data_IF_248823465011
#
_entry.id   IF_248823465011
#
_cell.length_a   1.000
_cell.length_b   1.000
_cell.length_c   1.000
_cell.angle_alpha   90.00
_cell.angle_beta   90.00
_cell.angle_gamma   90.00
#
_symmetry.space_group_name_H-M   'P 1'
#
loop_
_entity.id
_entity.type
_entity.pdbx_description
1 polymer ?
#
# COMPACT_ATOMS: atom_id res chain seq x y z
N UNK A 1 -32.49 6.28 6.77
CA UNK A 1 -32.76 4.28 6.74
C UNK A 1 -31.82 4.45 8.48
N UNK A 2 -32.27 3.94 9.73
CA UNK A 2 -31.38 3.86 10.58
C UNK A 2 -30.51 2.30 10.24
N UNK A 3 -28.94 2.92 9.82
CA UNK A 3 -28.22 2.15 9.59
C UNK A 3 -27.50 0.98 10.61
N UNK A 4 -28.48 -0.18 10.35
CA UNK A 4 -28.28 -1.15 11.54
C UNK A 4 -26.32 -1.91 11.25
N UNK A 5 -25.47 -0.42 11.96
CA UNK A 5 -23.88 -1.50 11.43
C UNK A 5 -23.75 -2.78 11.84
N UNK A 6 -24.56 -3.48 12.86
CA UNK A 6 -23.92 -4.36 13.90
C UNK A 6 -24.19 -5.45 12.36
N UNK A 7 -25.35 -5.36 11.96
CA UNK A 7 -25.86 -6.73 10.69
C UNK A 7 -24.37 -6.50 9.73
N UNK A 8 -24.27 -5.22 8.89
CA UNK A 8 -23.15 -4.85 8.09
C UNK A 8 -21.96 -5.40 8.36
N UNK A 9 -21.28 -5.56 9.65
CA UNK A 9 -20.15 -5.84 10.17
C UNK A 9 -20.40 -7.64 10.01
N UNK A 10 -21.13 -8.02 10.46
CA UNK A 10 -21.53 -9.38 10.75
C UNK A 10 -21.59 -10.33 9.32
N UNK A 11 -22.12 -8.97 8.02
CA UNK A 11 -21.49 -9.62 6.99
C UNK A 11 -20.96 -9.36 6.33
N UNK A 12 -20.00 -8.46 6.33
CA UNK A 12 -18.36 -8.71 6.10
C UNK A 12 -17.57 -9.91 7.01
N UNK A 13 -17.70 -10.23 8.20
CA UNK A 13 -17.21 -11.25 8.93
C UNK A 13 -17.83 -12.94 8.42
N UNK A 14 -18.48 -12.91 7.45
CA UNK A 14 -19.17 -14.06 7.21
C UNK A 14 -19.67 -14.50 5.50
N UNK A 15 -19.59 -13.65 4.85
CA UNK A 15 -19.55 -13.45 3.55
C UNK A 15 -18.43 -12.17 2.88
N UNK A 16 -17.46 -13.11 2.30
CA UNK A 16 -16.39 -12.11 1.52
C UNK A 16 -16.78 -11.68 0.51
N UNK A 17 -18.08 -12.01 -0.24
CA UNK A 17 -18.68 -11.09 -1.78
C UNK A 17 -19.38 -10.13 -0.85
N UNK A 18 -19.43 -9.60 0.30
CA UNK A 18 -20.40 -8.47 1.00
C UNK A 18 -19.19 -7.23 0.84
N UNK A 19 -18.08 -7.65 1.24
CA UNK A 19 -16.95 -6.73 1.15
C UNK A 19 -16.96 -5.94 -0.28
N UNK A 20 -17.30 -6.71 -1.48
CA UNK A 20 -17.12 -6.18 -3.15
C UNK A 20 -18.14 -5.94 -3.31
N UNK A 21 -18.96 -5.87 -2.39
CA UNK A 21 -20.81 -5.64 -3.43
C UNK A 21 -21.16 -4.15 -3.12
N UNK A 22 -21.50 -3.58 -3.91
CA UNK A 22 -21.95 -2.61 -4.46
C UNK A 22 -23.31 -1.96 -4.29
N UNK A 23 -23.82 -1.30 -3.28
CA UNK A 23 -24.69 -1.57 -2.43
C UNK A 23 -25.36 0.15 -2.98
N UNK A 24 -25.36 0.95 -3.80
CA UNK A 24 -25.85 1.84 -4.03
C UNK A 24 -25.80 1.81 -5.28
N UNK A 25 -26.45 2.80 -6.46
CA UNK A 25 -26.41 3.30 -7.77
C UNK A 25 -25.42 4.43 -8.11
N UNK A 26 -24.68 4.76 -6.84
CA UNK A 26 -23.55 5.83 -6.87
C UNK A 26 -22.62 4.71 -7.28
N UNK A 27 -22.40 2.86 -7.23
CA UNK A 27 -21.38 2.48 -7.07
C UNK A 27 -20.65 2.52 -5.26
N UNK A 28 -21.54 2.74 -4.39
CA UNK A 28 -20.73 2.51 -3.04
C UNK A 28 -21.11 1.34 -2.27
N UNK A 29 -19.72 1.41 -1.72
CA UNK A 29 -19.74 -0.28 -1.05
C UNK A 29 -19.94 0.31 0.29
N UNK A 30 -20.16 -0.89 1.35
CA UNK A 30 -20.60 0.01 2.78
C UNK A 30 -19.44 0.69 3.23
N UNK A 31 -17.78 0.47 2.93
CA UNK A 31 -16.65 0.80 3.42
C UNK A 31 -16.84 1.95 3.30
N UNK A 32 -17.08 2.28 1.87
CA UNK A 32 -17.46 3.97 1.01
C UNK A 32 -18.66 5.06 1.76
N UNK A 33 -19.56 3.82 2.97
CA UNK A 33 -20.55 4.65 3.02
C UNK A 33 -20.56 4.87 4.69
N UNK A 34 -19.08 3.93 5.39
CA UNK A 34 -19.27 4.29 6.52
C UNK A 34 -18.02 4.85 6.64
N UNK A 35 -17.03 5.67 5.66
CA UNK A 35 -16.13 6.64 5.63
C UNK A 35 -16.64 7.74 5.34
N UNK A 36 -17.75 8.01 4.62
CA UNK A 36 -18.72 9.19 4.11
C UNK A 36 -19.17 9.64 5.74
N UNK A 37 -19.79 8.80 6.09
CA UNK A 37 -20.57 8.83 7.22
C UNK A 37 -19.82 9.25 8.52
N UNK A 38 -17.92 9.44 8.45
CA UNK A 38 -17.25 9.57 9.86
C UNK A 38 -17.44 8.18 10.93
N UNK A 39 -18.25 7.28 10.34
CA UNK A 39 -18.35 5.93 11.28
C UNK A 39 -16.64 4.95 11.45
N UNK A 40 -16.23 5.81 12.14
CA UNK A 40 -14.69 5.63 12.60
C UNK A 40 -14.43 4.01 12.98
N UNK A 41 -15.01 3.62 14.02
CA UNK A 41 -14.88 2.04 14.70
C UNK A 41 -15.88 1.27 14.04
N UNK A 42 -16.87 1.71 12.76
CA UNK A 42 -17.29 0.68 11.73
C UNK A 42 -16.21 0.47 10.60
N UNK A 43 -15.68 1.58 10.34
CA UNK A 43 -14.60 1.36 9.56
C UNK A 43 -13.22 0.15 9.72
N UNK A 44 -12.88 0.68 10.89
CA UNK A 44 -11.79 -0.31 12.13
C UNK A 44 -12.53 -1.75 11.54
N UNK A 45 -13.62 -2.23 11.68
CA UNK A 45 -14.26 -3.27 11.91
C UNK A 45 -13.92 -3.64 10.01
N UNK A 46 -14.92 -3.28 9.59
CA UNK A 46 -15.02 -3.90 7.98
C UNK A 46 -13.82 -4.07 7.66
N UNK A 47 -12.47 -3.01 7.76
CA UNK A 47 -11.29 -3.29 7.23
C UNK A 47 -10.55 -4.11 7.82
N UNK A 48 -10.68 -4.44 9.44
CA UNK A 48 -10.29 -5.86 9.94
C UNK A 48 -10.76 -7.01 9.24
N UNK A 49 -11.96 -7.49 9.24
CA UNK A 49 -12.48 -8.29 8.60
C UNK A 49 -11.69 -8.48 6.96
N UNK A 50 -11.76 -7.64 5.66
CA UNK A 50 -11.30 -7.76 4.58
C UNK A 50 -9.96 -8.37 4.89
N UNK A 51 -9.47 -7.39 6.16
CA UNK A 51 -7.56 -8.38 5.98
C UNK A 51 -7.58 -9.25 6.40
N UNK A 52 -8.40 -9.56 7.35
CA UNK A 52 -8.40 -11.18 7.78
C UNK A 52 -8.63 -12.47 6.87
N UNK A 53 -9.53 -11.70 5.88
CA UNK A 53 -9.90 -12.96 4.88
C UNK A 53 -8.78 -12.66 3.88
N UNK A 54 -7.96 -11.70 3.84
CA UNK A 54 -6.93 -11.72 2.98
C UNK A 54 -5.62 -12.31 3.25
N UNK A 55 -5.30 -12.69 4.52
CA UNK A 55 -4.73 -12.88 5.01
C UNK A 55 -5.00 -14.55 5.14
N UNK A 56 -5.72 -15.22 5.33
CA UNK A 56 -6.51 -16.04 5.12
C UNK A 56 -6.05 -16.62 4.03
N UNK A 57 -6.26 -16.33 2.92
CA UNK A 57 -6.61 -16.68 1.28
C UNK A 57 -5.35 -16.94 1.25
N UNK A 58 -3.94 -16.02 1.72
CA UNK A 58 -2.42 -15.78 1.42
C UNK A 58 -1.78 -17.29 2.47
N UNK A 59 -2.44 -17.49 3.61
CA UNK A 59 -1.86 -18.38 4.25
C UNK A 59 -1.80 -20.33 3.93
N UNK A 60 -3.32 -20.29 3.22
CA UNK A 60 -4.19 -21.64 2.57
C UNK A 60 -3.21 -22.02 1.42
N UNK A 61 -2.55 -20.98 0.71
CA UNK A 61 -2.16 -20.93 -0.42
C UNK A 61 -0.76 -21.57 -0.40
N UNK A 62 0.09 -21.10 0.46
CA UNK A 62 1.22 -21.50 0.81
C UNK A 62 1.63 -22.38 1.38
N UNK A 63 0.77 -23.40 2.09
CA UNK A 63 0.52 -25.00 2.59
C UNK A 63 0.07 -25.45 1.64
N UNK A 64 -0.35 -25.49 0.33
CA UNK A 64 -0.50 -25.98 -1.48
C UNK A 64 0.55 -26.20 -1.76
N UNK A 65 1.53 -24.95 -1.55
CA UNK A 65 2.39 -25.14 -2.99
C UNK A 65 4.12 -25.64 -2.24
N UNK A 66 3.48 -26.02 -1.45
CA UNK A 66 5.07 -27.46 -0.49
C UNK A 66 4.70 -28.58 -2.26
N UNK A 67 5.93 -28.41 -2.78
CA UNK A 67 6.17 -29.27 -3.93
C UNK A 67 6.24 -30.75 -3.01
N UNK A 68 5.76 -32.06 -3.88
CA UNK A 68 5.50 -33.08 -3.27
C UNK A 68 7.19 -33.62 -3.33
N UNK A 69 7.34 -34.28 -2.31
CA UNK A 69 8.68 -34.88 -1.45
C UNK A 69 9.62 -35.57 -2.64
N UNK A 70 8.97 -35.84 -4.27
CA UNK A 70 10.10 -36.56 -5.38
C UNK A 70 10.61 -35.92 -6.11
N UNK A 71 10.40 -34.19 -6.06
CA UNK A 71 11.67 -33.34 -7.37
C UNK A 71 12.65 -33.27 -6.71
N UNK A 72 13.43 -34.22 -6.22
CA UNK A 72 15.10 -33.99 -5.91
C UNK A 72 16.06 -34.19 -7.01
N UNK A 73 15.50 -34.74 -8.30
CA UNK A 73 15.92 -35.13 -9.31
C UNK A 73 15.80 -34.37 -10.56
N UNK A 74 16.20 -33.94 -11.39
CA UNK A 74 16.68 -33.09 -12.80
C UNK A 74 16.06 -31.42 -12.58
N UNK A 75 17.66 -30.68 -12.35
CA UNK A 75 17.42 -29.37 -12.95
C UNK A 75 19.10 -30.05 -14.03
N UNK A 76 18.62 -29.58 -15.45
CA UNK A 76 19.37 -29.05 -16.00
C UNK A 76 18.90 -28.93 -18.09
N UNK A 77 18.09 -27.99 -18.07
CA UNK A 77 18.33 -27.74 -19.00
C UNK A 77 17.55 -26.14 -19.63
N UNK A 78 18.01 -25.67 -20.73
CA UNK A 78 18.26 -24.21 -21.16
C UNK A 78 17.29 -23.21 -21.42
N UNK A 79 15.74 -23.39 -20.98
CA UNK A 79 14.89 -22.89 -21.41
C UNK A 79 14.29 -21.93 -20.10
N UNK A 80 14.03 -21.22 -19.92
CA UNK A 80 13.70 -19.86 -18.69
C UNK A 80 12.47 -19.22 -19.53
N UNK A 81 11.51 -20.63 -19.36
CA UNK A 81 9.99 -20.02 -19.18
C UNK A 81 9.32 -21.37 -18.98
N UNK A 82 10.03 -21.46 -17.49
CA UNK A 82 8.99 -22.22 -16.47
C UNK A 82 9.51 -21.83 -14.90
N UNK A 83 8.57 -20.44 -15.25
CA UNK A 83 8.06 -20.72 -13.84
C UNK A 83 7.05 -19.75 -13.91
N UNK A 84 5.81 -20.13 -14.06
CA UNK A 84 4.58 -18.92 -14.48
C UNK A 84 3.64 -19.79 -14.17
N UNK A 85 3.27 -20.42 -12.55
CA UNK A 85 1.79 -20.88 -12.06
C UNK A 85 1.81 -19.43 -11.76
N UNK A 86 1.23 -18.48 -11.80
CA UNK A 86 0.50 -17.62 -11.64
C UNK A 86 -0.27 -17.76 -10.53
N UNK A 87 -0.71 -18.34 -9.37
CA UNK A 87 -1.33 -18.42 -8.24
C UNK A 87 -2.44 -17.03 -8.50
N UNK A 88 -3.50 -17.45 -8.44
CA UNK A 88 -4.67 -16.45 -7.81
C UNK A 88 -4.47 -15.66 -6.82
N UNK A 89 -3.47 -15.86 -5.97
CA UNK A 89 -2.46 -14.88 -4.93
C UNK A 89 -2.02 -13.71 -5.78
N UNK A 90 -1.56 -13.37 -7.05
CA UNK A 90 -1.68 -12.34 -7.53
C UNK A 90 -2.42 -11.51 -7.97
N UNK A 91 -3.66 -12.30 -8.60
CA UNK A 91 -4.71 -11.44 -8.54
C UNK A 91 -5.54 -11.11 -7.70
N UNK A 92 -5.54 -11.04 -6.19
CA UNK A 92 -5.58 -10.62 -5.48
C UNK A 92 -5.21 -9.85 -4.53
N UNK A 93 -3.89 -9.68 -4.78
CA UNK A 93 -2.72 -9.05 -4.16
C UNK A 93 -2.83 -7.54 -5.40
N UNK A 94 -3.27 -7.72 -6.24
CA UNK A 94 -3.84 -6.41 -7.08
C UNK A 94 -4.47 -5.23 -6.22
N UNK A 95 -4.27 -4.64 -5.61
CA UNK A 95 -5.05 -3.62 -5.14
C UNK A 95 -6.43 -2.90 -5.53
N UNK A 96 -6.68 -2.70 -6.65
CA UNK A 96 -7.74 -2.18 -7.64
C UNK A 96 -8.96 -3.53 -7.73
N UNK A 97 -8.25 -4.94 -7.25
CA UNK A 97 -9.20 -5.86 -7.55
C UNK A 97 -9.70 -6.58 -5.78
N UNK A 98 -8.93 -5.82 -4.84
CA UNK A 98 -9.07 -6.28 -3.85
C UNK A 98 -10.16 -4.93 -2.67
N UNK A 99 -11.06 -6.01 -2.06
CA UNK A 99 -12.22 -4.81 -1.46
C UNK A 99 -11.54 -3.70 -0.99
N UNK A 100 -10.55 -3.02 -0.72
CA UNK A 100 -9.92 -1.73 -0.20
C UNK A 100 -9.93 -0.85 -1.53
N UNK A 101 -9.51 -1.09 -2.42
CA UNK A 101 -9.35 -0.40 -4.11
C UNK A 101 -10.43 -0.28 -4.83
N UNK A 102 -11.60 -0.70 -4.41
CA UNK A 102 -12.96 -1.15 -5.41
C UNK A 102 -13.45 0.32 -5.50
N UNK A 103 -13.60 1.03 -6.66
CA UNK A 103 -13.61 2.26 -7.13
C UNK A 103 -15.81 2.33 -6.93
N UNK A 104 -15.81 3.59 -6.64
CA UNK A 104 -17.28 3.95 -7.03
C UNK A 104 -17.31 4.50 -8.40
N UNK A 105 -18.55 5.04 -8.60
CA UNK A 105 -18.58 5.38 -10.07
C UNK A 105 -18.37 6.59 -10.24
N UNK A 106 -17.65 7.37 -9.31
CA UNK A 106 -16.56 8.23 -9.91
C UNK A 106 -15.09 8.31 -9.91
N UNK A 107 -14.78 6.60 -9.62
CA UNK A 107 -13.49 6.30 -9.34
C UNK A 107 -12.83 6.55 -8.16
N UNK A 108 -13.72 6.99 -7.41
CA UNK A 108 -13.23 7.36 -5.52
C UNK A 108 -13.05 6.18 -5.08
N UNK A 109 -12.26 5.46 -4.16
CA UNK A 109 -11.96 4.56 -3.30
C UNK A 109 -12.44 5.42 -1.94
N UNK A 110 -12.24 4.20 -0.92
CA UNK A 110 -12.49 4.32 0.21
C UNK A 110 -11.65 5.45 1.21
N UNK A 111 -10.62 5.13 0.40
CA UNK A 111 -9.03 6.06 0.77
C UNK A 111 -9.20 7.53 0.00
N UNK A 112 -9.85 7.91 -0.90
CA UNK A 112 -10.21 8.74 -1.67
C UNK A 112 -10.79 9.74 -0.73
N UNK A 113 -12.00 9.30 -0.16
CA UNK A 113 -13.17 9.96 0.73
C UNK A 113 -12.70 10.47 1.73
N UNK A 114 -11.66 9.16 2.99
CA UNK A 114 -11.05 9.46 3.67
C UNK A 114 -9.81 10.93 4.02
N UNK A 115 -9.43 10.86 2.56
CA UNK A 115 -8.54 12.47 2.36
C UNK A 115 -8.78 13.23 1.90
N UNK A 116 -9.90 13.22 1.04
CA UNK A 116 -10.96 14.27 1.05
C UNK A 116 -11.04 15.03 2.60
N UNK A 117 -11.98 14.13 2.98
CA UNK A 117 -12.81 14.80 4.43
C UNK A 117 -11.34 15.08 5.41
N UNK A 118 -10.32 14.71 5.19
CA UNK A 118 -9.01 14.84 6.59
C UNK A 118 -8.97 13.98 7.28
N UNK A 119 -9.93 12.61 7.43
CA UNK A 119 -9.85 12.10 8.79
C UNK A 119 -8.75 11.21 8.53
N UNK A 120 -7.56 11.04 9.33
CA UNK A 120 -6.77 10.98 9.67
C UNK A 120 -6.53 9.25 10.34
N UNK A 121 -7.45 8.77 11.05
CA UNK A 121 -7.74 7.86 11.65
C UNK A 121 -8.02 7.28 10.51
N UNK A 122 -9.01 7.28 10.12
CA UNK A 122 -9.65 6.34 9.06
C UNK A 122 -8.78 6.07 7.67
N UNK A 123 -7.53 6.92 7.59
CA UNK A 123 -6.14 6.86 6.59
C UNK A 123 -5.94 6.08 7.45
N UNK A 124 -5.15 5.36 8.16
CA UNK A 124 -4.56 4.77 9.36
C UNK A 124 -4.99 3.60 9.30
N UNK A 125 -6.64 3.55 9.42
CA UNK A 125 -7.51 2.33 9.41
C UNK A 125 -7.53 1.51 8.14
N UNK A 126 -7.47 2.15 7.12
CA UNK A 126 -7.39 1.68 5.67
C UNK A 126 -5.83 1.47 5.22
N UNK A 127 -5.11 2.06 5.79
CA UNK A 127 -3.70 2.40 5.47
C UNK A 127 -2.72 1.17 6.33
N UNK A 128 -3.03 0.67 7.41
CA UNK A 128 -2.10 -0.04 8.30
C UNK A 128 -1.86 -1.48 8.04
N UNK A 129 -0.86 -1.69 7.89
CA UNK A 129 -0.25 -3.03 7.86
C UNK A 129 -0.67 -3.91 8.16
N UNK A 130 -1.65 -5.17 7.43
CA UNK A 130 -0.66 -6.58 7.67
C UNK A 130 0.69 -6.42 7.56
N UNK A 131 1.11 -7.56 7.51
CA UNK A 131 2.72 -8.03 7.37
C UNK A 131 2.67 -8.17 6.02
N UNK A 132 1.97 -7.94 5.06
CA UNK A 132 1.43 -7.73 3.61
C UNK A 132 2.90 -6.53 2.95
N UNK A 133 3.17 -6.67 1.67
CA UNK A 133 3.97 -5.90 1.17
C UNK A 133 3.96 -4.55 1.08
N UNK A 134 4.84 -3.86 1.45
CA UNK A 134 4.73 -2.20 1.13
C UNK A 134 4.22 -1.93 -0.32
N UNK A 135 4.55 -2.84 -1.31
CA UNK A 135 4.15 -2.59 -2.62
C UNK A 135 2.36 -2.13 -2.41
N UNK A 136 1.58 -3.11 -2.21
CA UNK A 136 0.47 -3.39 -2.39
C UNK A 136 -0.14 -2.11 -1.48
N UNK A 137 0.03 -1.63 -0.95
CA UNK A 137 -0.34 -0.47 -0.35
C UNK A 137 -0.26 0.83 -0.96
N UNK A 138 1.38 0.62 -1.14
CA UNK A 138 1.48 1.72 -2.82
C UNK A 138 0.88 1.72 -3.78
N UNK A 139 0.08 0.59 -4.19
CA UNK A 139 -0.89 0.83 -5.44
C UNK A 139 -2.19 1.17 -5.05
N UNK A 140 -2.40 0.89 -4.29
CA UNK A 140 -3.66 1.69 -3.69
C UNK A 140 -3.78 2.94 -3.10
N UNK A 141 -2.72 3.76 -2.87
CA UNK A 141 -2.70 4.79 -2.49
C UNK A 141 -2.29 5.77 -4.23
N UNK A 142 -1.78 5.17 -5.21
CA UNK A 142 -1.89 5.49 -6.44
C UNK A 142 -2.92 4.97 -7.42
N UNK A 143 -4.25 4.60 -7.00
CA UNK A 143 -5.18 4.48 -7.75
C UNK A 143 -5.68 5.81 -7.97
N UNK A 144 -6.30 6.27 -9.23
CA UNK A 144 -6.88 7.53 -9.73
C UNK A 144 -8.10 7.18 -10.04
N UNK A 145 -9.14 8.58 -9.36
CA UNK A 145 -10.50 8.67 -9.84
C UNK A 145 -10.73 8.78 -11.55
N UNK A 146 -12.11 9.33 -11.55
CA UNK A 146 -11.99 9.36 -13.17
C UNK A 146 -11.57 10.68 -13.47
N UNK A 147 -11.58 11.60 -12.40
CA UNK A 147 -11.04 12.85 -12.90
C UNK A 147 -8.93 12.51 -12.56
N UNK A 148 -8.28 11.65 -13.08
CA UNK A 148 -7.32 11.54 -12.53
C UNK A 148 -6.37 11.38 -11.11
N UNK A 149 -7.28 12.20 -10.10
CA UNK A 149 -6.64 12.20 -9.11
C UNK A 149 -6.79 10.99 -8.24
N UNK A 150 -5.72 11.27 -7.09
CA UNK A 150 -5.95 10.22 -6.11
C UNK A 150 -5.74 10.53 -4.90
N UNK A 151 -6.16 9.88 -4.05
CA UNK A 151 -6.55 10.01 -2.35
C UNK A 151 -5.46 11.59 -1.85
N UNK A 152 -3.90 11.39 -2.15
CA UNK A 152 -2.95 12.48 -2.01
C UNK A 152 -3.45 13.95 -2.50
N UNK A 153 -3.88 13.53 -3.75
CA UNK A 153 -4.29 14.83 -4.50
C UNK A 153 -5.27 15.77 -3.80
N UNK A 154 -6.65 14.74 -3.20
CA UNK A 154 -7.71 15.32 -2.73
C UNK A 154 -7.61 15.32 -1.69
N UNK A 155 -6.52 14.83 -0.70
CA UNK A 155 -6.07 15.68 0.67
C UNK A 155 -5.46 17.22 0.43
N UNK A 156 -4.53 17.27 -0.55
CA UNK A 156 -4.15 18.83 -1.34
C UNK A 156 -5.20 19.39 -1.50
N UNK A 157 -5.99 18.94 -2.44
CA UNK A 157 -6.80 19.98 -3.16
C UNK A 157 -7.87 20.61 -2.14
N UNK A 158 -8.31 19.52 -0.70
CA UNK A 158 -8.76 20.20 0.66
C UNK A 158 -8.19 20.88 0.95
N UNK A 159 -7.21 21.30 1.37
CA UNK A 159 -6.53 21.59 2.73
C UNK A 159 -6.33 20.63 3.98
N UNK A 160 -6.21 19.32 3.63
CA UNK A 160 -6.17 18.31 4.77
C UNK A 160 -5.01 18.36 5.08
N UNK A 161 -4.07 19.08 5.81
CA UNK A 161 -2.57 19.13 6.07
C UNK A 161 -2.09 17.41 6.18
N UNK A 162 -2.78 17.14 7.65
CA UNK A 162 -2.43 16.29 8.38
C UNK A 162 -2.70 14.81 7.46
N UNK A 163 -3.79 14.46 6.99
CA UNK A 163 -4.13 13.56 5.86
C UNK A 163 -2.65 13.05 5.01
N UNK A 164 -2.48 14.72 4.31
CA UNK A 164 -1.68 14.58 3.07
C UNK A 164 -0.40 14.22 3.57
N UNK A 165 0.13 14.93 4.39
CA UNK A 165 1.26 14.32 5.25
C UNK A 165 1.49 13.01 5.86
N UNK A 166 0.45 12.15 6.44
CA UNK A 166 0.61 10.57 6.88
C UNK A 166 0.05 9.78 5.27
N UNK A 167 -0.57 10.17 4.62
CA UNK A 167 -0.44 9.23 2.84
C UNK A 167 1.37 9.33 2.30
N UNK A 168 1.66 10.79 2.06
CA UNK A 168 2.87 11.62 1.90
C UNK A 168 4.40 10.44 2.45
N UNK A 169 4.07 10.31 3.51
CA UNK A 169 5.08 9.56 4.39
C UNK A 169 4.91 8.09 3.92
N UNK A 170 4.14 7.43 3.28
CA UNK A 170 4.13 5.93 2.21
C UNK A 170 4.77 5.90 1.32
N UNK A 171 4.53 7.01 0.33
CA UNK A 171 5.56 8.02 -1.13
C UNK A 171 7.00 7.95 -0.55
N UNK A 172 7.14 8.61 0.45
CA UNK A 172 8.45 9.52 1.03
C UNK A 172 9.59 8.06 0.66
N UNK A 173 9.41 7.13 1.05
CA UNK A 173 10.57 6.31 2.10
C UNK A 173 10.86 5.38 0.68
N UNK A 174 10.02 4.97 -1.07
CA UNK A 174 10.95 5.18 -2.31
C UNK A 174 11.79 5.75 -2.82
N UNK A 175 10.85 7.04 -2.67
CA UNK A 175 11.73 8.65 -3.49
C UNK A 175 12.65 8.36 -2.98
N UNK A 176 13.18 8.53 -1.72
CA UNK A 176 14.93 8.71 -1.15
C UNK A 176 15.62 7.90 -1.49
N UNK A 177 14.74 6.88 -1.23
CA UNK A 177 15.68 5.83 -2.15
C UNK A 177 16.30 5.96 -3.89
N UNK A 178 14.98 6.21 -4.16
CA UNK A 178 15.21 6.46 -5.74
C UNK A 178 15.98 7.86 -5.79
N UNK A 179 15.92 9.20 -5.22
CA UNK A 179 16.63 10.41 -4.93
C UNK A 179 18.11 10.16 -4.69
N UNK A 180 18.36 8.93 -3.51
CA UNK A 180 20.02 8.31 -3.69
C UNK A 180 20.69 8.08 -4.75
N UNK A 181 19.68 6.99 -5.46
CA UNK A 181 19.98 6.51 -6.59
C UNK A 181 20.62 7.42 -7.44
N UNK A 182 19.71 8.43 -7.82
CA UNK A 182 19.73 9.29 -9.05
C UNK A 182 20.96 10.23 -8.44
N UNK A 183 20.75 10.40 -7.55
CA UNK A 183 22.08 11.56 -6.53
C UNK A 183 23.56 10.95 -6.71
N UNK A 184 23.49 9.49 -6.61
CA UNK A 184 24.75 9.06 -6.52
C UNK A 184 24.79 7.89 -6.91
N UNK A 185 24.71 8.51 -8.59
CA UNK A 185 24.59 7.36 -9.60
C UNK A 185 25.71 5.95 -9.58
N UNK A 186 26.93 6.29 -8.40
CA UNK A 186 27.86 5.34 -8.33
C UNK A 186 27.88 4.70 -8.07
N UNK A 187 27.31 4.31 -6.98
CA UNK A 187 26.63 3.09 -5.61
C UNK A 187 25.84 2.22 -6.39
N UNK A 188 24.86 2.93 -7.10
CA UNK A 188 24.47 1.86 -8.15
C UNK A 188 24.99 0.79 -9.24
N UNK A 189 25.93 1.81 -9.69
CA UNK A 189 27.37 0.83 -10.43
C UNK A 189 28.23 0.26 -9.59
N UNK A 190 28.54 0.16 -8.30
CA UNK A 190 29.23 -0.25 -7.44
C UNK A 190 29.07 -2.01 -7.72
N UNK A 191 30.11 -3.06 -8.60
CA UNK A 191 30.20 -4.20 -8.40
C UNK A 191 30.23 -4.98 -7.13
N UNK A 192 30.24 -4.36 -5.90
CA UNK A 192 30.58 -5.17 -4.67
C UNK A 192 28.56 -5.64 -4.73
N UNK A 193 28.33 -6.82 -5.45
CA UNK A 193 27.09 -7.48 -5.11
C UNK A 193 27.64 -8.77 -3.42
N UNK A 194 26.98 -8.42 -3.03
CA UNK A 194 26.90 -9.27 -2.12
C UNK A 194 26.86 -11.15 -2.88
N UNK A 195 27.00 -12.62 -1.69
CA UNK A 195 27.14 -13.94 -2.41
C UNK A 195 25.47 -13.78 -2.79
N UNK A 196 24.73 -13.38 -3.04
CA UNK A 196 23.07 -13.04 -3.42
C UNK A 196 22.79 -12.38 -4.61
N UNK A 197 24.38 -11.52 -5.05
CA UNK A 197 23.95 -11.13 -6.36
C UNK A 197 23.61 -9.24 -6.11
N UNK A 198 22.98 -8.80 -4.74
CA UNK A 198 22.42 -8.06 -4.36
C UNK A 198 23.36 -6.65 -3.99
N UNK A 199 23.52 -5.32 -4.70
CA UNK A 199 24.29 -4.62 -4.25
C UNK A 199 23.66 -3.87 -2.92
N UNK A 200 24.76 -3.12 -2.05
CA UNK A 200 24.09 -2.48 -0.81
C UNK A 200 22.61 -1.87 -0.47
N UNK A 201 22.54 -1.46 -1.86
CA UNK A 201 21.52 -0.30 -2.28
C UNK A 201 20.12 -1.20 -2.06
N UNK A 202 20.29 -1.80 -2.80
CA UNK A 202 19.19 -3.09 -3.24
C UNK A 202 18.99 -3.98 -1.96
N UNK A 203 19.91 -4.34 -0.56
CA UNK A 203 19.61 -4.76 0.84
C UNK A 203 18.97 -3.34 1.63
N UNK A 204 19.51 -2.45 1.36
CA UNK A 204 19.08 -0.96 1.42
C UNK A 204 17.48 -1.00 2.09
N UNK A 205 16.93 -0.54 0.05
CA UNK A 205 15.71 -0.43 0.17
C UNK A 205 14.75 -1.81 0.47
N UNK A 206 15.09 -3.02 0.52
CA UNK A 206 14.68 -4.11 1.01
C UNK A 206 14.53 -3.94 2.71
N UNK A 207 14.87 -2.97 2.96
CA UNK A 207 15.30 -2.88 4.32
C UNK A 207 14.66 -1.76 5.01
N UNK A 208 12.47 -1.57 5.36
CA UNK A 208 11.97 -0.14 5.76
C UNK A 208 12.76 0.25 6.73
N UNK A 209 13.20 -0.38 7.81
CA UNK A 209 14.06 -0.75 9.09
C UNK A 209 15.36 0.26 9.58
N UNK A 210 15.88 0.04 8.30
CA UNK A 210 17.46 0.81 8.57
C UNK A 210 17.17 2.62 8.70
N UNK A 211 15.83 2.82 7.99
CA UNK A 211 15.52 4.26 8.19
C UNK A 211 14.90 4.73 9.48
N UNK A 212 14.64 4.08 10.25
CA UNK A 212 13.78 3.91 11.55
C UNK A 212 13.65 5.47 12.60
N UNK A 213 13.92 6.24 11.33
CA UNK A 213 13.98 8.05 11.62
C UNK A 213 12.22 8.52 11.52
N UNK A 214 11.18 7.84 10.95
CA UNK A 214 10.09 8.35 10.16
C UNK A 214 9.41 9.30 11.44
N UNK A 215 9.77 8.88 12.90
CA UNK A 215 8.82 9.63 13.55
C UNK A 215 9.55 10.84 14.27
N UNK A 216 10.90 10.82 14.74
CA UNK A 216 11.22 12.25 15.25
C UNK A 216 12.16 12.60 14.11
N UNK A 217 11.44 13.61 13.47
CA UNK A 217 12.64 14.29 12.39
C UNK A 217 11.80 15.94 13.21
N UNK A 218 13.02 16.10 14.48
CA UNK A 218 13.41 17.85 15.44
C UNK A 218 14.27 18.35 14.55
N UNK A 219 15.47 17.49 14.37
CA UNK A 219 17.13 17.68 14.15
C UNK A 219 17.09 17.56 12.80
N UNK A 220 16.56 16.48 12.09
CA UNK A 220 17.13 16.39 10.39
C UNK A 220 16.52 16.99 9.72
N UNK A 221 15.50 17.82 9.89
CA UNK A 221 15.03 18.85 8.96
C UNK A 221 15.99 20.10 9.00
N UNK A 222 16.89 20.19 10.00
CA UNK A 222 17.44 21.51 9.86
C UNK A 222 18.92 20.74 8.84
N UNK A 223 19.55 19.51 9.62
CA UNK A 223 20.82 18.82 8.78
C UNK A 223 20.49 18.38 6.92
N UNK A 224 19.33 17.62 6.70
CA UNK A 224 18.72 17.72 5.25
C UNK A 224 18.43 18.95 4.68
N UNK A 225 17.81 20.29 5.37
CA UNK A 225 17.47 21.79 4.70
C UNK A 225 19.02 22.38 4.27
N UNK A 226 19.98 22.42 5.51
CA UNK A 226 20.87 23.20 5.22
C UNK A 226 21.89 21.98 4.17
N UNK A 227 22.35 20.91 4.47
CA UNK A 227 23.03 19.92 3.53
C UNK A 227 22.45 20.64 1.52
N UNK A 228 20.87 20.66 1.60
CA UNK A 228 20.23 21.27 0.42
C UNK A 228 21.00 22.92 -0.09
N UNK A 229 20.85 23.33 1.22
CA UNK A 229 21.37 24.73 1.06
C UNK A 229 22.50 25.14 0.47
N UNK A 230 23.50 24.15 1.29
CA UNK A 230 25.29 24.50 1.27
C UNK A 230 25.51 23.92 -0.33
N UNK A 231 24.57 22.95 -1.02
CA UNK A 231 24.84 22.42 -2.19
C UNK A 231 24.65 23.55 -3.52
N UNK A 232 23.93 24.29 -3.06
CA UNK A 232 22.67 25.60 -3.75
C UNK A 232 23.75 26.67 -3.98
N UNK A 233 24.98 26.69 -3.10
CA UNK A 233 25.53 27.91 -2.64
C UNK A 233 26.96 27.72 -3.70
N UNK A 234 27.02 26.12 -3.74
CA UNK A 234 28.93 26.41 -4.47
C UNK A 234 28.62 25.50 -5.82
N UNK A 235 27.43 26.40 -6.52
CA UNK A 235 27.18 26.38 -8.38
C UNK A 235 26.19 27.65 -8.47
N UNK A 236 27.16 28.62 -8.53
CA UNK A 236 26.93 30.11 -8.98
C UNK A 236 28.70 30.63 -9.43
#
# INVERSE_FOLDING_TARGET
MQQNWHEVVRLYETDPNAQSTKISTSGYTALHVAVADGKDDIVYKLVASIKSHISTIISEDMTKSSLPSSYHDYYEDDNRDVMMFRTEVEQVANASSSPLGIQNEKGNTALHLAAAIGNVPMCISIMSSLDLDQDYYRSLIEIKNEKGETPLFLAAKHGKKNAFLYLNSFLMMKNLAFQIIKSYKHLASTNNINVEGKAPLHVLADKPSAFKSAIKLGIWKSIIYKCMSLLYQTFC
#
